data_IF_262591258028
#
_entry.id   IF_262591258028
#
_cell.length_a   1.000
_cell.length_b   1.000
_cell.length_c   1.000
_cell.angle_alpha   90.00
_cell.angle_beta   90.00
_cell.angle_gamma   90.00
#
_symmetry.space_group_name_H-M   'P 1'
#
loop_
_entity.id
_entity.type
_entity.pdbx_description
1 polymer ?
#
# COMPACT_ATOMS: atom_id res chain seq x y z
N UNK A 1 -10.49 2.07 7.22
CA UNK A 1 -9.70 1.84 6.96
C UNK A 1 -8.98 2.48 5.46
N UNK A 2 -8.35 3.32 5.57
CA UNK A 2 -7.66 4.19 4.48
C UNK A 2 -7.48 3.09 3.22
N UNK A 3 -8.44 3.03 2.17
CA UNK A 3 -8.04 2.56 0.64
C UNK A 3 -7.53 3.41 0.18
N UNK A 4 -5.65 2.18 -0.14
CA UNK A 4 -4.86 2.81 -1.00
C UNK A 4 -5.34 3.02 -2.41
N UNK A 5 -6.13 2.64 -2.58
CA UNK A 5 -7.08 2.53 -4.21
C UNK A 5 -7.47 4.32 -4.44
N UNK A 6 -7.71 4.85 -3.18
CA UNK A 6 -8.85 6.74 -3.42
C UNK A 6 -7.26 7.69 -3.91
N UNK A 7 -6.07 7.04 -2.37
CA UNK A 7 -4.69 7.53 -3.12
C UNK A 7 -4.13 7.55 -4.43
N UNK A 8 -4.34 6.19 -4.87
CA UNK A 8 -3.84 6.08 -6.60
C UNK A 8 -4.42 6.77 -7.36
N UNK A 9 -5.65 6.87 -7.03
CA UNK A 9 -6.64 7.78 -8.21
C UNK A 9 -6.36 9.06 -7.69
N UNK A 10 -6.13 9.67 -6.30
CA UNK A 10 -5.93 11.19 -6.61
C UNK A 10 -4.39 11.47 -6.62
N UNK A 11 -3.84 10.59 -6.59
CA UNK A 11 -2.18 10.93 -7.00
C UNK A 11 -2.30 11.24 -8.75
N UNK A 12 -3.00 10.00 -9.32
CA UNK A 12 -3.16 9.80 -10.63
C UNK A 12 -3.51 10.65 -11.56
N UNK A 13 -4.64 11.56 -10.82
CA UNK A 13 -5.26 12.55 -11.60
C UNK A 13 -4.75 14.15 -11.31
N UNK A 14 -3.68 13.84 -10.51
CA UNK A 14 -2.79 15.11 -9.77
C UNK A 14 -1.87 15.03 -11.20
N UNK A 15 -1.00 13.69 -11.62
CA UNK A 15 -0.29 13.83 -11.73
C UNK A 15 -0.42 14.01 -13.61
N UNK A 16 -1.69 13.54 -13.97
CA UNK A 16 -2.12 13.62 -15.64
C UNK A 16 -2.55 15.50 -15.72
N UNK A 17 -3.19 15.97 -14.40
CA UNK A 17 -3.54 17.15 -14.61
C UNK A 17 -2.21 18.16 -14.68
N UNK A 18 -1.00 17.85 -13.85
CA UNK A 18 -0.30 18.44 -13.74
C UNK A 18 0.74 18.60 -15.39
N UNK A 19 0.78 17.70 -16.33
CA UNK A 19 0.92 17.44 -17.58
C UNK A 19 0.30 18.75 -18.58
N UNK A 20 -0.57 19.24 -18.29
CA UNK A 20 -1.17 19.97 -19.33
C UNK A 20 -1.80 19.06 -20.16
N UNK A 21 -2.19 18.19 -20.73
CA UNK A 21 -2.29 17.38 -21.77
C UNK A 21 -3.39 16.20 -21.20
N UNK A 22 -3.33 15.75 -19.87
CA UNK A 22 -3.80 14.50 -19.01
C UNK A 22 -2.66 13.44 -19.68
N UNK A 23 -3.88 12.30 -20.35
CA UNK A 23 -3.75 11.21 -20.51
C UNK A 23 -3.09 11.60 -22.32
N UNK A 24 -2.84 12.07 -23.12
CA UNK A 24 -2.64 12.60 -24.23
C UNK A 24 -1.77 12.00 -24.52
N UNK A 25 0.05 12.78 -24.04
CA UNK A 25 1.69 12.11 -24.07
C UNK A 25 1.58 11.52 -23.28
N UNK A 26 0.98 11.14 -22.01
CA UNK A 26 1.51 10.60 -20.84
C UNK A 26 0.57 9.55 -19.96
N UNK A 27 0.65 8.22 -20.90
CA UNK A 27 -0.60 7.38 -20.50
C UNK A 27 0.06 6.53 -19.29
N UNK A 28 -1.26 6.43 -18.31
CA UNK A 28 -1.46 5.61 -17.47
C UNK A 28 -1.38 4.36 -17.38
N UNK A 29 -0.70 3.54 -16.94
CA UNK A 29 -0.43 1.59 -17.05
C UNK A 29 -1.23 1.21 -15.93
N UNK A 30 -1.47 1.81 -14.74
CA UNK A 30 -2.08 1.08 -13.59
C UNK A 30 -0.57 0.57 -13.13
N UNK A 31 -1.31 -0.69 -12.04
CA UNK A 31 -0.19 -1.56 -11.72
C UNK A 31 0.62 -2.44 -12.36
N UNK A 32 0.90 -1.95 -13.70
CA UNK A 32 1.23 -3.25 -14.81
C UNK A 32 2.96 -3.52 -13.95
N UNK A 33 3.07 -4.83 -14.15
CA UNK A 33 4.13 -5.37 -14.31
C UNK A 33 5.14 -5.58 -15.13
N UNK A 34 6.56 -5.20 -14.64
CA UNK A 34 7.52 -5.05 -15.71
C UNK A 34 8.42 -6.62 -15.15
N UNK A 35 7.50 -7.53 -15.67
CA UNK A 35 7.97 -9.08 -15.45
C UNK A 35 9.07 -9.28 -16.37
N UNK A 36 9.75 -10.30 -15.97
CA UNK A 36 10.77 -11.37 -16.99
C UNK A 36 11.56 -10.76 -18.27
N UNK A 37 12.41 -9.81 -18.13
CA UNK A 37 13.59 -9.53 -18.94
C UNK A 37 14.88 -9.98 -18.84
N UNK A 38 15.37 -10.64 -20.38
CA UNK A 38 16.74 -10.94 -20.82
C UNK A 38 17.96 -9.98 -20.41
N UNK A 39 17.17 -8.66 -20.16
CA UNK A 39 18.51 -7.66 -19.85
C UNK A 39 18.28 -6.88 -18.01
N UNK A 40 17.68 -7.84 -17.50
CA UNK A 40 17.76 -7.54 -16.37
C UNK A 40 18.69 -8.72 -15.30
N UNK A 41 19.38 -8.50 -14.55
CA UNK A 41 19.88 -9.95 -13.77
C UNK A 41 18.85 -10.72 -13.14
N UNK A 42 18.55 -11.97 -13.06
CA UNK A 42 18.07 -12.76 -12.45
C UNK A 42 17.28 -12.54 -11.03
N UNK A 43 18.26 -12.19 -9.73
CA UNK A 43 17.78 -11.56 -8.91
C UNK A 43 16.70 -10.52 -8.76
N UNK A 44 17.02 -9.09 -9.55
CA UNK A 44 16.32 -8.41 -9.88
C UNK A 44 14.80 -8.49 -10.65
N UNK A 45 14.84 -9.68 -11.87
CA UNK A 45 13.76 -10.35 -12.37
C UNK A 45 13.21 -10.99 -11.41
N UNK A 46 13.36 -12.11 -11.12
CA UNK A 46 12.98 -12.47 -9.20
C UNK A 46 12.31 -10.99 -8.44
N UNK A 47 13.10 -10.34 -8.06
CA UNK A 47 12.25 -9.41 -7.09
C UNK A 47 11.59 -8.51 -7.84
N UNK A 48 11.38 -7.78 -9.12
CA UNK A 48 10.20 -7.16 -9.72
C UNK A 48 9.23 -7.99 -10.15
N UNK A 49 9.43 -9.22 -10.20
CA UNK A 49 8.39 -10.04 -10.92
C UNK A 49 7.43 -10.71 -9.42
N UNK A 50 7.79 -10.02 -8.15
CA UNK A 50 6.89 -9.84 -7.23
C UNK A 50 6.95 -8.60 -6.90
N UNK A 51 6.94 -7.55 -7.21
CA UNK A 51 6.37 -6.05 -6.83
C UNK A 51 5.51 -5.94 -7.90
N UNK A 52 4.28 -5.44 -7.55
CA UNK A 52 3.52 -4.68 -8.01
C UNK A 52 3.43 -3.22 -7.46
N UNK A 53 3.77 -2.12 -8.52
CA UNK A 53 3.49 -0.92 -8.32
C UNK A 53 2.22 -0.66 -7.98
N UNK A 54 1.83 0.79 -7.12
CA UNK A 54 0.57 1.54 -7.07
C UNK A 54 0.46 1.86 -8.21
N UNK A 55 0.93 2.53 -9.07
CA UNK A 55 0.84 2.92 -10.25
C UNK A 55 2.03 3.55 -11.09
N UNK A 56 1.65 3.28 -12.66
CA UNK A 56 2.96 3.41 -13.31
C UNK A 56 2.26 3.83 -14.74
N UNK A 57 3.46 5.51 -14.86
CA UNK A 57 3.44 6.09 -16.42
C UNK A 57 4.37 6.06 -17.10
N UNK A 58 4.10 6.28 -18.67
CA UNK A 58 5.13 6.19 -19.17
C UNK A 58 4.29 6.77 -20.72
N UNK A 59 5.36 7.29 -21.58
CA UNK A 59 5.41 7.98 -23.34
C UNK A 59 3.80 7.24 -24.02
N UNK A 60 3.26 7.92 -24.00
CA UNK A 60 2.10 7.35 -25.29
C UNK A 60 2.78 6.81 -26.58
N UNK A 61 1.73 5.55 -27.14
CA UNK A 61 2.39 4.89 -28.00
C UNK A 61 2.33 5.65 -29.19
N UNK A 62 3.41 6.13 -29.89
CA UNK A 62 3.69 6.37 -30.57
C UNK A 62 4.32 7.90 -30.92
N UNK A 63 4.32 8.80 -29.08
CA UNK A 63 4.45 9.93 -29.28
C UNK A 63 5.48 10.41 -29.93
N UNK A 64 5.69 10.89 -30.67
CA UNK A 64 7.34 11.54 -31.34
C UNK A 64 8.35 12.08 -30.86
N UNK A 65 9.62 11.13 -31.00
CA UNK A 65 10.59 11.26 -30.44
C UNK A 65 11.25 10.60 -28.82
N UNK A 66 9.91 9.76 -28.60
CA UNK A 66 9.87 9.12 -27.68
C UNK A 66 10.94 7.84 -27.88
N UNK A 67 11.96 7.10 -26.98
CA UNK A 67 13.11 6.29 -26.93
C UNK A 67 12.75 5.11 -26.48
N UNK A 68 12.22 4.37 -26.55
CA UNK A 68 11.82 3.23 -26.73
C UNK A 68 13.04 1.97 -26.23
N UNK A 69 13.45 2.08 -24.79
CA UNK A 69 14.55 1.25 -24.56
C UNK A 69 14.70 -0.22 -25.04
N UNK A 70 15.93 -0.74 -25.23
CA UNK A 70 16.13 -1.94 -25.76
C UNK A 70 15.29 -2.86 -24.72
N UNK A 71 14.72 -4.05 -25.40
CA UNK A 71 13.82 -5.37 -25.11
C UNK A 71 12.64 -4.74 -24.39
N UNK A 72 11.80 -3.53 -24.36
CA UNK A 72 10.84 -3.23 -24.17
C UNK A 72 9.85 -2.91 -25.35
N UNK A 73 8.60 -2.81 -24.50
CA UNK A 73 7.18 -2.76 -25.67
C UNK A 73 7.02 -1.83 -24.83
N UNK A 74 6.07 -1.07 -25.94
CA UNK A 74 5.23 0.12 -25.27
C UNK A 74 4.27 0.31 -24.04
N UNK A 75 3.59 -1.23 -23.85
CA UNK A 75 2.44 -0.98 -22.81
C UNK A 75 3.53 -1.23 -21.32
N UNK A 76 5.00 -1.39 -21.39
CA UNK A 76 5.70 -2.41 -20.51
C UNK A 76 6.50 -1.01 -20.43
N UNK A 77 6.71 -0.04 -20.96
CA UNK A 77 7.87 1.36 -20.59
C UNK A 77 7.08 2.24 -20.14
N UNK A 78 7.87 2.29 -18.97
CA UNK A 78 7.52 3.28 -18.09
C UNK A 78 8.43 4.11 -17.22
N UNK A 79 8.38 5.48 -17.56
CA UNK A 79 9.14 6.68 -16.90
C UNK A 79 8.63 6.93 -15.39
N UNK A 80 7.52 6.72 -15.01
CA UNK A 80 7.80 6.97 -13.31
C UNK A 80 6.69 5.22 -12.75
N UNK A 81 7.55 5.08 -12.23
CA UNK A 81 6.55 4.33 -10.87
C UNK A 81 6.21 5.43 -9.89
N UNK A 82 5.00 4.53 -9.35
CA UNK A 82 4.20 5.34 -8.09
C UNK A 82 4.53 4.55 -6.77
N UNK A 83 4.28 4.45 -5.41
CA UNK A 83 4.53 3.22 -4.65
C UNK A 83 3.93 4.16 -3.41
N UNK A 84 2.56 3.34 -3.38
CA UNK A 84 1.87 4.07 -1.76
C UNK A 84 1.85 3.18 -0.65
N UNK A 85 2.13 3.19 0.00
CA UNK A 85 2.85 2.61 1.90
C UNK A 85 1.49 2.67 2.75
N UNK A 86 -0.04 2.20 2.61
CA UNK A 86 -0.29 2.28 3.49
C UNK A 86 -0.04 1.24 4.48
N UNK A 87 0.30 1.72 5.78
CA UNK A 87 0.91 0.79 6.69
C UNK A 87 1.74 -0.06 6.34
N UNK A 88 2.44 -0.52 5.30
CA UNK A 88 4.01 -0.90 4.68
C UNK A 88 4.90 0.63 5.00
N UNK A 89 5.76 0.11 5.75
CA UNK A 89 7.02 1.15 6.47
C UNK A 89 7.98 1.35 5.07
N UNK A 90 9.18 2.59 5.17
CA UNK A 90 9.91 2.56 4.54
C UNK A 90 11.05 1.40 4.03
N UNK A 91 11.25 0.64 5.61
CA UNK A 91 12.29 -0.44 5.30
C UNK A 91 13.55 0.03 5.07
N UNK A 92 14.95 -0.73 5.53
CA UNK A 92 16.28 0.03 5.59
C UNK A 92 16.39 0.84 4.63
N UNK A 93 17.35 1.93 4.53
CA UNK A 93 17.39 3.21 3.89
C UNK A 93 18.34 2.39 2.92
N UNK A 94 18.82 2.73 1.63
CA UNK A 94 19.31 1.81 0.52
C UNK A 94 20.87 2.51 0.59
N UNK A 95 21.75 1.59 0.91
CA UNK A 95 23.01 1.68 0.64
C UNK A 95 23.27 1.89 -1.34
N UNK A 96 23.86 2.58 -1.47
CA UNK A 96 24.29 2.34 -3.09
C UNK A 96 25.97 1.68 -3.46
N UNK A 97 26.02 0.67 -3.82
CA UNK A 97 27.56 0.24 -3.73
C UNK A 97 28.50 1.54 -4.54
N UNK A 98 29.41 1.72 -3.31
CA UNK A 98 30.51 2.93 -3.61
C UNK A 98 30.63 3.78 -2.08
N UNK A 99 30.23 3.85 -1.18
CA UNK A 99 30.54 4.49 -0.17
C UNK A 99 30.71 3.76 0.52
N UNK A 100 31.19 2.34 1.09
CA UNK A 100 31.72 1.71 1.87
C UNK A 100 33.40 1.42 0.71
N UNK A 101 34.35 1.62 2.16
CA UNK A 101 35.54 0.72 1.10
C UNK A 101 35.88 -0.43 1.46
N UNK A 102 36.29 -1.44 0.96
CA UNK A 102 36.55 -2.60 1.12
C UNK A 102 36.65 -3.40 2.46
N UNK A 103 35.47 -3.75 3.08
CA UNK A 103 35.66 -5.01 3.99
C UNK A 103 34.87 -6.22 3.74
N UNK A 104 35.49 -7.08 3.42
CA UNK A 104 34.16 -8.52 2.91
C UNK A 104 33.63 -9.01 4.06
N UNK A 105 32.67 -10.14 3.46
CA UNK A 105 33.00 -11.04 4.24
C UNK A 105 32.08 -12.19 2.89
N UNK A 106 32.21 -13.37 2.79
CA UNK A 106 31.45 -14.38 2.31
C UNK A 106 30.44 -15.03 3.53
N UNK A 107 29.04 -15.33 2.87
CA UNK A 107 28.48 -16.35 3.63
C UNK A 107 26.82 -16.06 4.12
N UNK A 108 26.11 -16.56 2.94
CA UNK A 108 25.40 -17.61 3.07
C UNK A 108 24.69 -17.77 1.75
N UNK A 109 25.06 -18.23 1.28
CA UNK A 109 24.13 -19.79 0.37
C UNK A 109 23.21 -20.63 1.32
N UNK A 110 21.56 -20.41 1.21
CA UNK A 110 21.20 -21.28 1.93
C UNK A 110 19.67 -21.13 2.33
N UNK A 111 18.80 -20.83 1.52
CA UNK A 111 17.59 -21.45 1.68
C UNK A 111 16.39 -21.08 0.46
N UNK A 112 16.77 -21.47 0.33
CA UNK A 112 15.69 -21.38 -1.45
C UNK A 112 14.46 -22.32 -0.95
N UNK A 113 13.53 -21.63 0.01
CA UNK A 113 12.45 -22.16 0.76
C UNK A 113 11.26 -21.21 0.17
N UNK A 114 9.70 -21.62 -0.20
CA UNK A 114 8.70 -20.78 -0.74
C UNK A 114 8.37 -19.48 -0.39
N UNK A 115 9.56 -18.44 -0.19
CA UNK A 115 9.44 -17.16 -0.21
C UNK A 115 7.75 -16.74 0.22
N UNK A 116 7.37 -16.51 1.87
CA UNK A 116 5.65 -16.42 1.48
C UNK A 116 5.64 -14.94 0.98
N UNK A 117 4.71 -14.46 0.21
CA UNK A 117 4.38 -12.93 -0.49
C UNK A 117 4.43 -12.10 0.44
N UNK A 118 5.61 -11.47 0.94
CA UNK A 118 5.45 -10.29 1.71
C UNK A 118 5.51 -9.14 0.92
N UNK A 119 4.70 -7.77 1.16
CA UNK A 119 4.61 -6.69 0.23
C UNK A 119 5.74 -6.21 0.82
N UNK A 120 6.49 -5.88 -0.10
CA UNK A 120 8.03 -4.94 -0.01
C UNK A 120 8.13 -3.79 0.40
N UNK A 121 9.15 -3.25 1.18
CA UNK A 121 9.18 -1.89 1.41
C UNK A 121 9.08 -0.81 0.48
N UNK A 122 9.36 0.23 1.35
CA UNK A 122 9.11 1.15 -0.26
C UNK A 122 10.59 1.62 -0.72
N UNK A 123 11.58 1.11 0.47
CA UNK A 123 12.49 1.50 -0.36
C UNK A 123 13.46 0.28 -0.71
N UNK A 124 13.02 -0.95 -0.68
CA UNK A 124 12.78 -2.20 -1.74
C UNK A 124 12.55 -2.22 -2.63
N UNK A 125 11.40 -1.29 -3.10
CA UNK A 125 10.71 -1.51 -4.37
C UNK A 125 10.82 -0.84 -5.08
N UNK A 126 11.51 1.08 -4.70
CA UNK A 126 11.91 2.14 -5.48
C UNK A 126 13.78 1.32 -5.89
N UNK A 127 14.32 0.80 -4.92
CA UNK A 127 15.60 -0.34 -5.46
C UNK A 127 15.63 -1.08 -6.48
N UNK A 128 14.11 -1.46 -6.56
CA UNK A 128 14.25 -2.56 -7.59
C UNK A 128 13.48 -1.58 -8.58
N UNK A 129 12.98 -0.65 -8.80
CA UNK A 129 12.66 0.11 -10.03
C UNK A 129 13.73 0.74 -10.82
N UNK A 130 14.40 1.43 -9.96
CA UNK A 130 15.58 1.89 -10.36
C UNK A 130 16.23 1.50 -11.22
N UNK A 131 16.61 -0.23 -11.28
CA UNK A 131 16.98 -1.04 -12.08
C UNK A 131 16.15 -1.60 -13.31
N UNK A 132 15.28 -1.15 -13.59
CA UNK A 132 14.30 -1.36 -15.11
C UNK A 132 14.71 -0.10 -15.70
N UNK A 133 15.29 -0.76 -17.11
CA UNK A 133 15.49 0.66 -18.16
C UNK A 133 14.05 1.25 -18.70
N UNK A 134 14.73 2.89 -18.38
CA UNK A 134 13.43 3.48 -18.50
C UNK A 134 13.00 4.56 -17.60
N UNK A 135 12.93 3.74 -16.77
CA UNK A 135 12.40 4.07 -15.47
C UNK A 135 13.06 5.51 -14.44
N UNK A 136 12.92 6.70 -14.76
CA UNK A 136 13.66 7.93 -14.59
C UNK A 136 13.17 8.45 -13.18
N UNK A 137 12.10 8.04 -12.36
CA UNK A 137 11.17 8.50 -11.23
C UNK A 137 10.74 7.41 -10.55
N UNK A 138 10.88 7.44 -9.37
CA UNK A 138 10.01 7.03 -8.25
C UNK A 138 9.55 7.40 -7.20
N UNK A 139 8.19 7.86 -7.51
CA UNK A 139 7.38 8.61 -6.26
C UNK A 139 7.02 7.71 -5.17
N UNK A 140 7.90 7.48 -3.90
CA UNK A 140 7.24 6.70 -3.09
C UNK A 140 6.37 7.65 -1.97
N UNK A 141 5.16 7.38 -1.46
CA UNK A 141 4.16 7.85 -0.65
C UNK A 141 4.19 7.35 0.73
N UNK A 142 4.26 7.46 1.63
CA UNK A 142 3.78 6.54 2.99
C UNK A 142 2.91 7.41 3.77
N UNK A 143 2.08 6.47 4.71
CA UNK A 143 0.87 6.84 5.29
C UNK A 143 0.62 5.96 6.27
N UNK A 144 0.58 6.21 7.38
CA UNK A 144 0.37 5.63 8.42
C UNK A 144 -0.89 5.04 8.81
N UNK A 145 -0.76 3.45 9.23
CA UNK A 145 -2.54 3.52 9.58
C UNK A 145 -3.32 4.17 10.45
N UNK A 146 -2.93 5.60 11.05
CA UNK A 146 -3.69 6.40 12.00
C UNK A 146 -3.79 7.54 11.64
N UNK A 147 -3.08 7.53 10.16
CA UNK A 147 -3.20 8.95 9.25
C UNK A 147 -2.51 9.77 10.23
N UNK A 148 -1.82 9.74 10.87
CA UNK A 148 -0.83 11.04 11.64
C UNK A 148 0.27 11.43 10.89
N UNK A 149 0.90 10.10 10.16
CA UNK A 149 2.38 10.31 9.04
C UNK A 149 1.61 10.05 7.55
N UNK A 150 2.26 11.21 7.25
CA UNK A 150 2.20 10.54 5.89
C UNK A 150 3.80 12.33 5.28
N UNK A 151 4.45 10.82 4.54
CA UNK A 151 5.72 11.27 3.91
C UNK A 151 6.16 11.01 2.66
N UNK A 152 6.84 11.63 2.21
CA UNK A 152 7.37 11.18 0.50
C UNK A 152 8.62 11.29 0.33
N UNK A 153 8.82 10.43 -0.63
CA UNK A 153 10.13 10.79 -1.77
C UNK A 153 10.60 10.41 -3.10
N UNK A 154 10.53 11.22 -3.41
CA UNK A 154 10.94 11.12 -5.12
C UNK A 154 12.04 11.26 -5.56
N UNK A 155 12.51 9.99 -5.95
CA UNK A 155 13.90 9.74 -6.26
C UNK A 155 13.78 9.75 -7.68
N UNK A 156 14.79 10.94 -8.46
CA UNK A 156 15.10 11.01 -9.66
C UNK A 156 16.35 9.66 -10.14
N UNK A 157 16.04 8.93 -11.26
CA UNK A 157 17.55 7.79 -11.42
C UNK A 157 18.35 7.95 -12.48
N UNK A 158 19.54 8.26 -12.68
CA UNK A 158 20.40 8.50 -14.15
C UNK A 158 21.22 7.17 -14.28
N UNK A 159 21.48 6.54 -15.06
CA UNK A 159 22.22 5.25 -15.28
C UNK A 159 22.16 4.37 -14.08
N UNK A 160 20.70 3.85 -13.68
CA UNK A 160 20.09 3.07 -13.03
C UNK A 160 20.81 3.66 -11.49
N UNK A 161 21.14 4.71 -10.98
CA UNK A 161 21.76 5.11 -9.81
C UNK A 161 20.42 6.37 -9.39
N UNK A 162 20.47 6.25 -8.09
CA UNK A 162 19.28 7.60 -7.64
C UNK A 162 20.36 8.55 -7.85
N UNK A 163 20.04 9.85 -8.21
CA UNK A 163 21.31 11.20 -8.26
C UNK A 163 21.32 11.66 -6.89
N UNK A 164 20.53 11.40 -6.16
CA UNK A 164 20.77 11.75 -4.40
C UNK A 164 20.43 10.66 -3.47
N UNK A 165 21.28 9.34 -3.23
CA UNK A 165 20.96 8.52 -2.20
C UNK A 165 20.72 9.04 -1.16
N UNK A 166 21.53 9.74 -0.87
CA UNK A 166 21.21 10.33 0.75
C UNK A 166 19.71 11.46 1.48
N UNK A 167 18.97 11.09 -0.04
CA UNK A 167 17.79 12.05 0.44
C UNK A 167 17.15 11.28 1.18
N UNK A 168 16.64 12.24 2.09
CA UNK A 168 15.69 11.73 3.24
C UNK A 168 14.27 11.67 3.00
N UNK A 169 13.22 10.80 3.53
CA UNK A 169 11.92 10.93 2.80
C UNK A 169 11.56 12.06 4.20
N UNK A 170 10.74 12.82 3.48
CA UNK A 170 10.06 14.52 4.25
C UNK A 170 8.43 14.39 4.16
N UNK A 171 8.02 14.86 5.04
CA UNK A 171 6.31 15.06 5.45
C UNK A 171 6.05 15.94 4.40
N UNK A 172 4.56 15.39 3.95
CA UNK A 172 3.65 16.09 3.24
C UNK A 172 2.93 17.05 3.99
N UNK A 173 3.55 18.06 3.76
CA UNK A 173 2.50 19.25 4.09
C UNK A 173 1.93 20.39 3.44
N UNK A 174 1.68 21.71 3.69
CA UNK A 174 0.63 22.43 2.84
C UNK A 174 1.94 23.01 1.66
N UNK A 175 1.39 22.92 0.42
CA UNK A 175 2.40 23.40 -0.79
C UNK A 175 3.42 22.60 -0.50
N UNK A 176 3.77 20.73 -0.85
CA UNK A 176 4.29 19.87 -0.91
C UNK A 176 4.44 19.94 -2.67
N UNK A 177 5.27 20.71 -3.70
CA UNK A 177 5.29 20.60 -4.63
C UNK A 177 5.99 19.89 -5.35
N UNK A 178 5.71 18.58 -5.98
CA UNK A 178 6.90 17.97 -7.12
C UNK A 178 7.15 18.58 -7.96
N UNK A 179 8.03 18.53 -9.09
CA UNK A 179 8.19 18.46 -10.08
C UNK A 179 9.11 17.50 -10.84
N UNK A 180 8.49 17.46 -12.57
CA UNK A 180 9.48 16.45 -13.10
C UNK A 180 9.67 17.29 -14.09
N UNK A 181 11.17 16.66 -14.69
CA UNK A 181 11.16 17.29 -15.65
C UNK A 181 11.27 16.48 -17.42
N UNK A 182 9.87 17.09 -18.09
CA UNK A 182 9.08 16.76 -19.04
C UNK A 182 9.75 15.59 -19.87
N UNK A 183 10.94 16.50 -19.98
CA UNK A 183 11.57 15.14 -21.38
C UNK A 183 11.73 13.94 -21.09
N UNK A 184 12.58 13.80 -19.77
CA UNK A 184 12.40 12.64 -19.17
C UNK A 184 11.04 11.95 -18.52
N UNK A 185 9.86 12.28 -18.11
CA UNK A 185 9.13 11.82 -18.13
C UNK A 185 8.67 11.42 -19.36
N UNK A 186 8.53 12.11 -20.55
CA UNK A 186 7.94 11.21 -21.48
C UNK A 186 8.89 10.45 -22.21
N UNK A 187 10.36 10.04 -22.03
CA UNK A 187 11.35 9.13 -22.64
C UNK A 187 12.06 10.14 -23.76
N UNK A 188 11.87 11.10 -23.97
CA UNK A 188 11.98 11.92 -25.17
C UNK A 188 13.82 12.47 -25.00
N UNK A 189 14.40 13.11 -25.47
CA UNK A 189 15.62 13.50 -25.94
C UNK A 189 15.36 14.53 -25.08
N UNK A 190 16.36 15.10 -24.68
CA UNK A 190 16.31 16.44 -23.34
C UNK A 190 17.10 17.23 -24.35
N UNK A 191 15.83 18.81 -24.52
CA UNK A 191 15.85 19.60 -25.86
C UNK A 191 15.57 18.99 -26.94
N UNK A 192 14.49 17.81 -27.30
CA UNK A 192 13.56 17.91 -28.23
C UNK A 192 12.10 18.79 -28.28
N UNK A 193 11.52 18.95 -29.13
CA UNK A 193 10.52 19.70 -28.88
C UNK A 193 9.25 19.26 -27.98
N UNK A 194 9.31 19.36 -27.30
CA UNK A 194 7.90 19.11 -26.24
C UNK A 194 6.84 18.91 -27.04
N UNK A 195 6.03 18.02 -27.09
CA UNK A 195 4.09 18.13 -27.66
C UNK A 195 3.71 19.20 -27.20
N UNK A 196 2.72 19.72 -28.13
CA UNK A 196 2.20 21.17 -27.72
C UNK A 196 0.82 21.11 -26.81
N UNK A 197 1.28 21.97 -25.60
CA UNK A 197 0.27 21.55 -24.26
C UNK A 197 0.77 21.21 -23.31
N UNK A 198 1.74 20.72 -23.65
CA UNK A 198 2.55 19.94 -22.47
C UNK A 198 3.66 20.62 -21.35
N UNK A 199 3.09 20.39 -20.57
CA UNK A 199 3.94 22.10 -19.77
C UNK A 199 5.04 21.68 -19.30
N UNK A 200 6.33 22.09 -19.42
CA UNK A 200 7.14 22.51 -18.78
C UNK A 200 7.80 23.60 -17.76
N UNK A 201 8.26 23.19 -16.32
CA UNK A 201 8.05 21.83 -15.62
C UNK A 201 6.82 21.02 -15.49
N UNK A 202 6.67 19.80 -15.62
CA UNK A 202 5.44 19.12 -14.93
C UNK A 202 5.05 18.66 -13.72
N UNK A 203 4.58 20.19 -12.98
CA UNK A 203 4.35 20.21 -11.35
C UNK A 203 2.86 20.01 -10.45
N UNK A 204 2.83 19.73 -9.79
CA UNK A 204 1.49 19.54 -8.96
C UNK A 204 1.97 19.96 -7.54
N UNK A 205 0.72 20.12 -6.55
CA UNK A 205 1.05 20.28 -5.24
C UNK A 205 0.65 18.96 -4.94
N UNK A 206 1.41 17.93 -4.36
CA UNK A 206 1.08 16.75 -3.45
C UNK A 206 0.12 16.82 -2.53
N UNK A 207 0.10 18.05 -1.45
CA UNK A 207 -0.50 17.63 -0.69
C UNK A 207 -2.21 18.14 -0.61
N UNK A 208 -2.58 18.65 -1.83
CA UNK A 208 -3.91 18.65 -2.50
C UNK A 208 -4.27 17.33 -3.24
N UNK A 209 -3.60 16.57 -3.36
CA UNK A 209 -3.94 15.12 -4.06
C UNK A 209 -4.11 14.56 -2.70
N UNK A 210 -3.23 14.32 -1.44
CA UNK A 210 -3.48 13.26 -0.47
C UNK A 210 -4.57 14.03 0.60
N UNK A 211 -4.59 15.40 0.88
CA UNK A 211 -5.27 15.56 2.43
C UNK A 211 -6.51 15.19 2.42
N UNK A 212 -7.49 15.66 1.06
CA UNK A 212 -8.99 15.39 0.92
C UNK A 212 -8.98 14.34 1.32
N UNK A 213 -8.47 13.15 0.94
CA UNK A 213 -8.67 11.64 0.85
C UNK A 213 -8.18 11.44 2.59
N UNK A 214 -7.48 11.84 2.98
CA UNK A 214 -6.69 11.72 4.11
C UNK A 214 -7.93 12.23 5.51
N UNK A 215 -8.45 13.09 5.05
CA UNK A 215 -9.60 14.31 5.87
C UNK A 215 -10.58 12.96 5.70
N UNK A 216 -11.14 12.48 4.67
CA UNK A 216 -12.63 11.82 4.68
C UNK A 216 -12.54 10.44 5.36
N UNK A 217 -11.12 9.57 5.05
CA UNK A 217 -10.88 8.62 6.02
C UNK A 217 -10.90 8.86 7.38
N UNK A 218 -10.05 9.54 7.89
CA UNK A 218 -10.36 10.23 9.39
C UNK A 218 -11.74 10.28 9.97
N UNK A 219 -12.57 11.40 9.18
CA UNK A 219 -13.92 11.57 9.44
C UNK A 219 -15.05 10.27 9.63
N UNK A 220 -14.30 9.00 8.57
CA UNK A 220 -14.85 7.55 8.55
C UNK A 220 -14.59 6.87 10.02
N UNK A 221 -13.29 6.65 10.75
CA UNK A 221 -12.95 6.62 11.47
C UNK A 221 -13.37 6.73 12.65
N UNK A 222 -13.66 8.40 13.13
CA UNK A 222 -14.28 8.65 13.76
C UNK A 222 -15.98 8.17 14.25
N UNK A 223 -16.36 8.25 12.83
CA UNK A 223 -17.71 7.70 13.00
C UNK A 223 -18.19 6.45 12.99
N UNK A 224 -17.20 5.79 12.88
CA UNK A 224 -17.08 4.05 13.31
C UNK A 224 -16.87 3.81 15.14
N UNK A 225 -16.06 4.50 15.12
CA UNK A 225 -15.24 4.81 17.25
C UNK A 225 -16.97 5.49 17.20
N UNK A 226 -17.56 6.18 17.25
CA UNK A 226 -18.70 6.70 18.01
C UNK A 226 -19.98 5.67 17.82
N UNK A 227 -20.07 5.14 16.71
CA UNK A 227 -21.11 4.34 16.81
C UNK A 227 -20.55 2.94 17.61
N UNK A 228 -19.46 2.01 17.37
CA UNK A 228 -19.16 1.44 17.99
C UNK A 228 -19.26 1.72 20.06
N UNK A 229 -18.66 2.97 20.07
CA UNK A 229 -18.88 3.21 21.50
C UNK A 229 -20.00 3.68 22.11
N UNK A 230 -21.11 3.64 21.46
CA UNK A 230 -22.36 3.78 21.43
C UNK A 230 -23.12 2.27 21.70
N UNK A 231 -22.64 1.37 20.92
CA UNK A 231 -23.11 -0.02 20.97
C UNK A 231 -22.92 -0.65 21.71
N UNK A 232 -21.49 -0.77 22.42
CA UNK A 232 -20.98 -0.64 23.51
C UNK A 232 -21.90 -0.30 24.80
N UNK A 233 -21.99 1.05 24.64
CA UNK A 233 -22.92 1.82 26.37
C UNK A 233 -24.37 1.11 26.21
N UNK A 234 -24.54 0.50 24.70
CA UNK A 234 -25.95 0.32 25.14
C UNK A 234 -26.58 -1.05 25.64
N UNK A 235 -25.27 -1.76 24.95
CA UNK A 235 -25.05 -3.15 25.81
C UNK A 235 -24.47 -3.55 27.28
N UNK A 236 -24.03 -2.30 27.62
CA UNK A 236 -23.46 -2.08 28.80
C UNK A 236 -24.92 -2.24 29.57
N UNK A 237 -25.90 -0.86 29.55
CA UNK A 237 -26.95 -0.54 30.19
C UNK A 237 -28.36 -2.03 30.08
N UNK A 238 -28.34 -2.80 29.01
CA UNK A 238 -29.57 -3.63 28.92
C UNK A 238 -28.46 -4.59 30.26
N UNK A 239 -27.40 -5.18 30.21
CA UNK A 239 -26.77 -5.75 31.15
C UNK A 239 -27.12 -5.62 32.83
N UNK A 240 -27.54 -4.24 32.61
CA UNK A 240 -27.61 -3.54 33.94
C UNK A 240 -28.61 -4.01 34.38
N UNK A 241 -30.39 -3.54 33.50
CA UNK A 241 -31.10 -3.78 33.56
C UNK A 241 -31.17 -5.09 33.99
N UNK A 242 -30.97 -6.44 33.21
CA UNK A 242 -31.02 -8.23 34.00
C UNK A 242 -30.67 -8.14 35.77
N UNK A 243 -29.67 -7.46 36.49
CA UNK A 243 -29.18 -7.61 37.65
C UNK A 243 -30.23 -7.40 38.89
N UNK A 244 -31.24 -6.59 38.10
CA UNK A 244 -32.04 -6.21 39.69
C UNK A 244 -33.07 -6.91 39.81
N UNK A 245 -33.46 -8.48 39.20
CA UNK A 245 -34.61 -9.37 39.18
C UNK A 245 -34.34 -10.76 39.65
N UNK A 246 -33.68 -10.42 40.93
CA UNK A 246 -33.66 -11.52 42.02
C UNK A 246 -33.89 -10.92 43.56
N UNK A 247 -34.81 -10.52 44.18
CA UNK A 247 -34.47 -9.51 45.20
C UNK A 247 -35.80 -10.09 46.39
N UNK A 248 -36.36 -10.50 46.29
CA UNK A 248 -37.81 -11.02 47.71
C UNK A 248 -38.54 -11.96 46.81
N UNK A 249 -39.23 -12.64 48.22
CA UNK A 249 -39.33 -12.71 49.81
C UNK A 249 -40.29 -14.07 50.00
N UNK A 250 -39.45 -14.76 50.55
CA UNK A 250 -40.49 -16.20 51.75
C UNK A 250 -40.03 -16.90 52.75
N UNK A 251 -40.01 -16.27 53.55
CA UNK A 251 -40.06 -16.86 54.81
C UNK A 251 -40.55 -18.37 55.16
N UNK A 252 -39.55 -18.65 56.40
CA UNK A 252 -39.48 -20.26 56.74
C UNK A 252 -40.61 -20.64 57.69
N UNK A 253 -40.94 -21.85 57.84
CA UNK A 253 -41.73 -23.41 58.14
C UNK A 253 -41.12 -24.30 58.38
N UNK A 254 -40.80 -25.02 59.83
CA UNK A 254 -40.03 -26.41 59.86
C UNK A 254 -41.42 -27.23 60.13
N UNK A 255 -41.38 -28.06 60.46
CA UNK A 255 -41.59 -29.41 60.52
C UNK A 255 -42.32 -30.58 60.57
N UNK A 256 -41.57 -31.84 60.43
CA UNK A 256 -41.70 -33.21 60.86
C UNK A 256 -43.17 -33.87 59.93
N UNK A 257 -43.01 -35.17 59.28
CA UNK A 257 -43.88 -36.32 59.92
C UNK A 257 -43.79 -37.25 58.57
N UNK A 258 -43.07 -37.93 58.39
CA UNK A 258 -43.64 -39.48 58.05
C UNK A 258 -43.82 -39.92 56.64
N UNK A 259 -43.17 -40.57 55.90
CA UNK A 259 -43.30 -42.69 55.51
C UNK A 259 -43.84 -42.81 54.25
N UNK A 260 -43.11 -43.45 53.58
CA UNK A 260 -43.61 -44.92 52.97
C UNK A 260 -43.15 -44.61 51.69
N UNK A 261 -41.88 -45.89 51.23
CA UNK A 261 -41.91 -46.84 50.65
C UNK A 261 -42.61 -47.16 49.02
N UNK A 262 -41.62 -47.93 48.33
CA UNK A 262 -42.26 -48.44 47.30
C UNK A 262 -41.86 -47.47 45.78
N UNK A 263 -40.90 -48.00 45.35
CA UNK A 263 -40.86 -48.87 44.23
C UNK A 263 -41.23 -48.27 42.66
N UNK A 264 -40.45 -48.60 41.49
CA UNK A 264 -39.04 -49.52 41.03
C UNK A 264 -39.17 -48.57 39.50
N UNK A 265 -38.39 -49.39 38.64
CA UNK A 265 -38.42 -49.59 36.85
C UNK A 265 -37.64 -48.51 36.57
N UNK A 266 -37.33 -48.23 35.09
CA UNK A 266 -36.68 -48.77 33.93
C UNK A 266 -36.72 -48.43 33.10
N UNK A 267 -35.27 -48.52 32.69
CA UNK A 267 -34.93 -48.27 31.30
C UNK A 267 -34.06 -46.75 30.85
N UNK A 268 -33.12 -46.66 31.14
CA UNK A 268 -32.42 -47.01 29.53
C UNK A 268 -31.98 -45.91 28.91
N UNK A 269 -30.44 -45.90 28.46
CA UNK A 269 -30.08 -44.54 27.37
C UNK A 269 -29.74 -45.06 26.15
N UNK A 270 -30.20 -44.59 24.96
CA UNK A 270 -29.31 -44.53 24.27
C UNK A 270 -28.92 -43.33 23.11
N UNK A 271 -27.71 -43.52 22.90
CA UNK A 271 -26.91 -43.32 22.17
C UNK A 271 -26.88 -42.58 20.96
N UNK A 272 -25.64 -41.88 20.31
CA UNK A 272 -25.26 -41.99 19.24
C UNK A 272 -26.39 -41.99 17.81
N UNK A 273 -26.26 -41.10 16.90
CA UNK A 273 -26.00 -40.90 15.84
C UNK A 273 -25.07 -40.16 14.98
N UNK A 274 -24.13 -40.02 14.21
CA UNK A 274 -23.31 -39.74 13.06
C UNK A 274 -24.04 -40.01 11.81
N UNK A 275 -23.87 -39.20 11.08
CA UNK A 275 -23.39 -39.26 9.25
C UNK A 275 -24.34 -38.26 8.56
N UNK A 276 -23.43 -37.34 7.73
CA UNK A 276 -23.49 -37.40 6.34
C UNK A 276 -23.98 -36.77 5.49
N UNK A 277 -23.85 -35.60 4.78
CA UNK A 277 -23.55 -35.76 3.55
C UNK A 277 -23.28 -34.16 3.33
#
# INVERSE_FOLDING_TARGET
MLQRHFLVVGVTEAILGATGTGSTHLAHHGASHIGNRATLPDDINALVAFLEPDESFGPFHGLPGAVLPRGFSWPRFHTLKVEIGVSLGWGAPIQQQGQAGQQGQAGQQGQQGQAERRPGTLYEKANAWRQCPGVEYVLSIHVSPGLLRREFRLDSIVNGQFENPGMQHAPIVNNTVLQFDPWRLLGIPHGANLPDGFNNPVQFNLFNAVDPIIQRERANIELERDIRAQADADAAAAAADDDDGDGGSGGAAADDGGGGDDDDDDAGPPRRRQRHH
#
